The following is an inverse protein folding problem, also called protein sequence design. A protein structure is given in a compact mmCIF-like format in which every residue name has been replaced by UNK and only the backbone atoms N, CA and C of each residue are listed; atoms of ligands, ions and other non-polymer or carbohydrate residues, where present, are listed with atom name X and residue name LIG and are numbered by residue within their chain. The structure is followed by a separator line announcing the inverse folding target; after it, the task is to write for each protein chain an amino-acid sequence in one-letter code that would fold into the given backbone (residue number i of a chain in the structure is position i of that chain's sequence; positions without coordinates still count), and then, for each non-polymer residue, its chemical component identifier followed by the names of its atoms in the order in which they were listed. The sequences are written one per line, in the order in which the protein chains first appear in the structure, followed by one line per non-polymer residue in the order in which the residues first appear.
data_IF_781775748333
#
_entry.id   IF_781775748333
#
_cell.length_a   1.000
_cell.length_b   1.000
_cell.length_c   1.000
_cell.angle_alpha   90.00
_cell.angle_beta   90.00
_cell.angle_gamma   90.00
#
_symmetry.space_group_name_H-M   'P 1'
#
loop_
_entity.id
_entity.type
_entity.pdbx_description
1 polymer ?
#
# COMPACT_ATOMS: atom_id res chain seq x y z
N UNK A 1 13.59 17.39 8.40
CA UNK A 1 12.65 17.82 9.25
C UNK A 1 11.64 16.40 9.03
N UNK A 2 11.22 15.91 9.81
CA UNK A 2 10.78 14.72 10.48
C UNK A 2 9.26 14.84 10.87
N UNK A 3 8.74 15.00 9.85
CA UNK A 3 7.19 15.47 10.20
C UNK A 3 6.51 14.15 11.18
N UNK A 4 6.16 14.41 12.36
CA UNK A 4 5.41 13.48 13.08
C UNK A 4 3.97 13.15 12.56
N UNK A 5 3.70 11.68 13.20
CA UNK A 5 2.55 10.92 12.08
C UNK A 5 1.26 11.78 12.58
N UNK A 6 1.58 11.88 13.38
CA UNK A 6 -0.10 12.37 14.11
C UNK A 6 -0.13 13.92 13.65
N UNK A 7 0.40 14.62 13.28
CA UNK A 7 0.48 15.93 12.37
C UNK A 7 0.15 16.04 11.11
N UNK A 8 -0.25 14.50 10.15
CA UNK A 8 -0.37 14.44 8.98
C UNK A 8 -2.05 14.59 8.51
N UNK A 9 -2.42 15.71 8.11
CA UNK A 9 -3.74 15.38 7.49
C UNK A 9 -3.84 14.64 5.97
N UNK A 10 -2.51 14.75 5.08
CA UNK A 10 -2.56 14.27 3.90
C UNK A 10 -1.19 13.80 3.48
N UNK A 11 -0.80 12.69 2.97
CA UNK A 11 0.02 12.38 2.52
C UNK A 11 0.23 11.66 0.96
N UNK A 12 1.03 12.50 0.03
CA UNK A 12 1.18 11.71 -1.31
C UNK A 12 2.36 11.07 -0.92
N UNK A 13 2.54 10.06 -1.44
CA UNK A 13 3.70 8.35 -1.99
C UNK A 13 4.37 7.91 -2.77
N UNK A 14 5.43 8.27 -3.73
CA UNK A 14 5.88 7.98 -5.00
C UNK A 14 6.59 6.98 -5.13
N UNK A 15 6.33 5.82 -5.71
CA UNK A 15 7.11 4.52 -6.13
C UNK A 15 6.61 3.62 -7.16
N UNK A 16 6.83 2.42 -6.72
CA UNK A 16 6.98 1.35 -8.11
C UNK A 16 6.30 -0.05 -7.98
N UNK A 17 5.17 -0.16 -8.13
CA UNK A 17 4.01 -1.34 -7.99
C UNK A 17 4.05 -2.04 -8.83
N UNK A 18 4.80 -3.65 -9.25
CA UNK A 18 4.88 -4.33 -10.16
C UNK A 18 5.27 -4.02 -11.15
N UNK A 19 6.34 -3.22 -10.59
CA UNK A 19 7.16 -2.22 -11.83
C UNK A 19 6.44 -1.26 -12.97
N UNK A 20 5.48 -0.80 -12.48
CA UNK A 20 4.96 0.54 -12.71
C UNK A 20 5.11 1.58 -11.79
N UNK A 21 4.77 2.66 -12.39
CA UNK A 21 4.63 3.88 -11.47
C UNK A 21 3.51 3.73 -10.69
N UNK A 22 3.58 3.87 -9.84
CA UNK A 22 2.40 3.74 -8.77
C UNK A 22 2.62 5.33 -7.58
N UNK A 23 1.37 6.02 -7.41
CA UNK A 23 1.43 7.00 -6.09
C UNK A 23 -0.11 7.03 -5.79
N UNK A 24 0.54 6.85 -4.12
CA UNK A 24 -0.28 6.97 -3.12
C UNK A 24 -0.76 7.91 -2.57
N UNK A 25 -2.49 8.06 -2.45
CA UNK A 25 -2.19 9.28 -1.35
C UNK A 25 -3.07 8.81 -0.09
N UNK A 26 -2.82 9.12 1.30
CA UNK A 26 -3.71 8.71 2.19
C UNK A 26 -4.04 9.83 2.81
N UNK A 27 -4.99 9.75 3.49
CA UNK A 27 -5.49 10.73 3.85
C UNK A 27 -6.42 10.52 5.17
N UNK A 28 -6.85 11.64 6.33
CA UNK A 28 -7.73 11.44 6.89
C UNK A 28 -9.41 11.97 6.90
N UNK A 29 -10.21 10.99 6.73
CA UNK A 29 -11.70 11.49 6.70
C UNK A 29 -12.40 11.30 7.93
N UNK A 30 -12.73 11.95 8.22
CA UNK A 30 -13.81 12.28 9.28
C UNK A 30 -15.49 11.86 9.07
N UNK A 31 -15.71 11.57 7.98
CA UNK A 31 -16.99 11.48 7.70
C UNK A 31 -17.26 9.85 7.17
N UNK A 32 -16.27 9.33 7.47
CA UNK A 32 -15.83 7.62 7.15
C UNK A 32 -16.23 6.92 8.65
N UNK A 33 -16.70 5.74 8.83
CA UNK A 33 -16.83 5.14 9.78
C UNK A 33 -15.19 4.61 10.39
N UNK A 34 -14.34 4.68 9.30
CA UNK A 34 -12.67 4.13 9.97
C UNK A 34 -12.43 5.63 9.19
N UNK A 35 -11.49 6.94 10.15
CA UNK A 35 -11.31 7.87 9.70
C UNK A 35 -9.77 7.80 9.20
N UNK A 36 -9.35 7.18 8.66
CA UNK A 36 -8.15 7.22 7.53
C UNK A 36 -7.98 6.23 6.60
N UNK A 37 -7.47 6.78 5.72
CA UNK A 37 -7.21 5.74 4.62
C UNK A 37 -6.80 6.31 3.33
N UNK A 38 -5.94 5.19 2.45
CA UNK A 38 -5.40 5.52 1.35
C UNK A 38 -5.45 4.94 -0.12
N UNK A 39 -5.37 5.60 -1.23
CA UNK A 39 -6.13 5.22 -2.42
C UNK A 39 -4.87 5.34 -3.26
N UNK A 40 -4.78 3.72 -3.84
CA UNK A 40 -3.59 3.86 -4.64
C UNK A 40 -3.96 4.06 -6.74
N UNK A 41 -2.97 4.57 -7.13
CA UNK A 41 -3.04 4.83 -9.13
C UNK A 41 -3.72 3.60 -9.40
N UNK A 42 -2.81 2.12 -9.12
CA UNK A 42 -3.13 0.91 -9.33
C UNK A 42 -4.78 0.59 -9.22
N UNK A 43 -5.59 1.14 -8.40
CA UNK A 43 -6.73 0.76 -7.96
C UNK A 43 -7.05 -0.12 -6.63
N UNK A 44 -5.83 -0.15 -6.18
CA UNK A 44 -5.81 -0.67 -4.40
C UNK A 44 -5.91 0.38 -3.41
N UNK A 45 -7.01 0.62 -2.35
CA UNK A 45 -7.22 1.05 -1.20
C UNK A 45 -7.48 0.74 0.05
N UNK A 46 -7.25 1.14 0.96
CA UNK A 46 -7.43 0.80 2.33
C UNK A 46 -7.69 1.58 3.41
N UNK A 47 -8.40 0.94 4.65
CA UNK A 47 -9.05 1.82 5.29
C UNK A 47 -8.18 1.66 7.03
N UNK A 48 -8.53 2.13 7.25
CA UNK A 48 -8.23 2.46 9.19
C UNK A 48 -8.82 3.02 9.85
N UNK A 49 -8.95 2.50 11.53
CA UNK A 49 -9.51 2.90 12.40
C UNK A 49 -8.82 3.75 12.66
N UNK A 50 -7.30 4.14 12.83
CA UNK A 50 -6.18 4.63 13.63
C UNK A 50 -5.15 4.64 12.90
N UNK A 51 -4.20 5.95 12.92
CA UNK A 51 -3.47 6.47 11.70
C UNK A 51 -1.91 5.55 11.55
N UNK A 52 -2.06 4.79 12.80
CA UNK A 52 -0.84 3.61 12.66
C UNK A 52 -0.26 2.91 11.40
N UNK A 53 -1.50 2.37 10.90
CA UNK A 53 -1.85 1.60 9.96
C UNK A 53 -1.45 2.79 8.52
N UNK A 54 -1.66 3.52 8.54
CA UNK A 54 -2.03 3.70 7.26
C UNK A 54 -1.11 4.51 6.01
N UNK A 55 0.47 5.01 6.85
CA UNK A 55 1.61 5.42 6.40
C UNK A 55 2.69 3.90 6.03
N UNK A 56 2.56 3.11 6.51
CA UNK A 56 3.30 2.24 6.91
C UNK A 56 2.83 0.99 5.65
N UNK A 57 1.59 1.11 5.67
CA UNK A 57 0.58 0.16 4.36
C UNK A 57 1.03 1.13 3.39
N UNK A 58 1.01 2.14 2.73
CA UNK A 58 1.06 2.98 1.88
C UNK A 58 2.02 2.87 1.70
N UNK A 59 3.19 3.00 2.31
CA UNK A 59 5.00 3.40 2.15
C UNK A 59 5.24 1.53 1.28
N UNK A 60 4.70 0.54 2.35
CA UNK A 60 5.32 -0.72 1.45
C UNK A 60 4.13 -0.78 0.64
N UNK A 61 2.96 -0.48 0.04
CA UNK A 61 2.37 -0.97 -1.53
C UNK A 61 3.16 0.08 -2.27
N UNK A 62 3.60 1.43 -2.12
CA UNK A 62 4.97 1.76 -3.19
C UNK A 62 5.94 1.77 -3.49
N UNK A 63 6.36 0.56 -2.77
CA UNK A 63 7.87 0.87 -1.79
C UNK A 63 8.26 -1.13 -1.36
N UNK A 64 7.57 -2.26 -2.02
CA UNK A 64 7.71 -3.12 -1.76
C UNK A 64 8.97 -3.79 -1.14
N UNK A 65 9.23 -4.36 0.44
CA UNK A 65 10.57 -4.32 0.76
C UNK A 65 11.07 -5.59 -0.13
N UNK A 66 12.19 -6.16 0.07
CA UNK A 66 12.90 -7.41 -0.52
C UNK A 66 12.32 -8.18 -0.28
N UNK A 67 11.39 -8.38 0.89
CA UNK A 67 10.58 -9.84 1.60
C UNK A 67 9.34 -9.95 0.66
N UNK A 68 9.03 -8.55 0.43
CA UNK A 68 7.43 -8.64 -0.26
C UNK A 68 7.53 -8.81 -1.61
N UNK A 69 8.86 -8.61 -2.25
CA UNK A 69 9.39 -8.96 -3.51
C UNK A 69 9.59 -10.74 -3.84
N UNK A 70 10.23 -10.83 -2.41
CA UNK A 70 10.24 -12.63 -2.62
C UNK A 70 9.24 -13.46 -2.50
N UNK A 71 8.36 -12.91 -1.61
CA UNK A 71 6.94 -13.43 -1.47
C UNK A 71 5.95 -13.43 -2.56
N UNK A 72 5.92 -11.99 -3.34
CA UNK A 72 5.39 -11.91 -4.64
C UNK A 72 5.88 -13.02 -5.82
N UNK A 73 7.29 -13.18 -5.74
CA UNK A 73 8.05 -14.20 -6.95
C UNK A 73 7.42 -15.31 -6.19
N UNK A 74 7.35 -16.08 -5.43
CA UNK A 74 6.66 -16.98 -4.74
C UNK A 74 5.49 -17.67 -5.12
N UNK A 75 4.55 -16.58 -4.65
CA UNK A 75 3.20 -16.78 -4.95
C UNK A 75 3.37 -16.89 -6.16
N UNK A 76 3.96 -16.07 -7.45
CA UNK A 76 3.90 -16.31 -8.87
C UNK A 76 4.62 -17.45 -9.56
N UNK A 77 5.37 -17.95 -8.83
CA UNK A 77 5.98 -19.78 -9.39
C UNK A 77 4.89 -20.58 -8.84
N UNK A 78 4.31 -20.76 -7.47
CA UNK A 78 3.67 -21.50 -7.14
C UNK A 78 1.83 -21.18 -8.06
N UNK A 79 1.36 -20.03 -8.79
CA UNK A 79 0.24 -19.50 -9.30
C UNK A 79 0.49 -20.45 -10.90
N UNK A 80 1.90 -20.35 -11.25
CA UNK A 80 2.25 -20.95 -12.44
C UNK A 80 1.81 -21.91 -12.45
N UNK A 81 3.00 -23.15 -11.68
CA UNK A 81 2.43 -24.38 -11.00
C UNK A 81 1.37 -25.24 -11.15
N UNK A 82 -0.11 -24.34 -10.57
CA UNK A 82 -1.08 -24.59 -10.12
C UNK A 82 -1.62 -24.72 -11.58
N UNK A 83 -1.58 -23.61 -12.71
CA UNK A 83 -2.12 -23.43 -14.05
C UNK A 83 -1.66 -24.60 -15.17
N UNK A 84 -0.02 -25.23 -14.62
CA UNK A 84 0.22 -26.68 -15.95
C UNK A 84 -0.03 -27.60 -15.27
N UNK A 85 -0.44 -27.75 -14.05
CA UNK A 85 -1.55 -29.31 -14.08
C UNK A 85 -2.95 -29.62 -14.12
N UNK A 86 -3.54 -28.73 -14.99
CA UNK A 86 -4.77 -29.19 -15.76
C UNK A 86 -4.82 -29.62 -16.94
#
# INVERSE_FOLDING_TARGET
MQLKESEFLFGTFHGRHDGAQATVTAVRDDTRSESYFWVCTCGASRSFHTENGVFATAWRHTHPTRVDRLRQWATRRLQFRAHTAR
#
